data_IF_764125167520
#
_entry.id   IF_764125167520
#
_cell.length_a   1.000
_cell.length_b   1.000
_cell.length_c   1.000
_cell.angle_alpha   90.00
_cell.angle_beta   90.00
_cell.angle_gamma   90.00
#
_symmetry.space_group_name_H-M   'P 1'
#
loop_
_entity.id
_entity.type
_entity.pdbx_description
1 polymer ?
#
# COMPACT_ATOMS: atom_id res chain seq x y z
N UNK A 1 -11.12 20.50 -2.68
CA UNK A 1 -11.28 18.97 -3.14
C UNK A 1 -11.62 18.03 -1.97
N UNK A 2 -12.44 17.42 -1.96
CA UNK A 2 -12.95 16.27 -0.58
C UNK A 2 -12.02 14.89 -1.57
N UNK A 3 -11.74 14.54 -0.95
CA UNK A 3 -10.90 13.05 -1.09
C UNK A 3 -11.33 11.85 0.12
N UNK A 4 -11.56 10.59 -0.91
CA UNK A 4 -11.68 9.46 0.15
C UNK A 4 -10.51 8.15 -0.20
N UNK A 5 -10.26 8.26 0.56
CA UNK A 5 -9.03 6.77 0.34
C UNK A 5 -9.66 5.69 1.28
N UNK A 6 -9.69 4.47 0.13
CA UNK A 6 -10.31 3.43 1.14
C UNK A 6 -9.00 2.70 1.31
N UNK A 7 -8.92 1.77 2.09
CA UNK A 7 -7.62 1.43 3.14
C UNK A 7 -7.97 -0.08 3.89
N UNK A 8 -7.77 -1.07 3.49
CA UNK A 8 -8.31 -2.38 4.59
C UNK A 8 -8.08 -2.33 5.62
N UNK A 9 -6.50 -1.57 6.31
CA UNK A 9 -6.15 -1.86 7.84
C UNK A 9 -5.20 -0.25 7.73
N UNK A 10 -5.30 0.36 8.90
CA UNK A 10 -4.26 1.27 9.22
C UNK A 10 -3.46 1.01 10.47
N UNK A 11 -3.35 -0.54 10.98
CA UNK A 11 -3.06 -0.83 11.85
C UNK A 11 -1.20 -1.06 11.27
N UNK A 12 -0.70 -0.62 12.62
CA UNK A 12 1.06 -0.44 12.83
C UNK A 12 1.76 -1.59 12.15
N UNK A 13 0.89 -3.05 12.53
CA UNK A 13 1.99 -4.69 12.04
C UNK A 13 1.05 -4.10 10.69
N UNK A 14 0.21 -3.78 10.11
CA UNK A 14 -0.18 -3.82 8.42
C UNK A 14 0.77 -3.46 7.15
N UNK A 15 2.09 -2.75 8.06
CA UNK A 15 3.24 -2.57 7.61
C UNK A 15 3.55 -1.36 6.91
N UNK A 16 4.02 -1.02 5.42
CA UNK A 16 4.26 -0.42 4.71
C UNK A 16 3.09 0.27 3.96
N UNK A 17 2.22 -0.19 3.56
CA UNK A 17 0.89 0.83 3.48
C UNK A 17 -0.13 1.83 4.36
N UNK A 18 0.10 1.21 5.47
CA UNK A 18 -0.74 2.05 6.68
C UNK A 18 0.48 3.27 7.05
N UNK A 19 1.61 2.99 7.14
CA UNK A 19 2.69 3.94 7.13
C UNK A 19 2.50 5.23 5.61
N UNK A 20 2.87 4.63 4.68
CA UNK A 20 2.11 5.12 3.43
C UNK A 20 0.96 6.28 3.55
N UNK A 21 -0.38 5.58 4.11
CA UNK A 21 -1.64 6.14 3.97
C UNK A 21 -1.60 7.22 5.43
N UNK A 22 -1.04 6.89 6.19
CA UNK A 22 -0.27 7.99 7.52
C UNK A 22 0.26 9.22 6.94
N UNK A 23 1.45 9.00 6.02
CA UNK A 23 2.35 10.47 5.69
C UNK A 23 0.96 11.00 4.70
N UNK A 24 1.14 10.43 3.99
CA UNK A 24 0.08 10.94 2.90
C UNK A 24 -0.68 11.77 3.63
N UNK A 25 -1.93 11.12 4.21
CA UNK A 25 -2.59 11.89 4.65
C UNK A 25 -2.67 12.98 5.51
N UNK A 26 -1.85 13.02 6.80
CA UNK A 26 -1.26 14.00 7.19
C UNK A 26 -0.94 15.06 6.41
N UNK A 27 -0.36 15.09 4.72
CA UNK A 27 0.05 16.05 3.94
C UNK A 27 -1.02 16.36 3.28
N UNK A 28 -1.72 15.69 3.08
CA UNK A 28 -2.84 16.13 1.43
C UNK A 28 -4.10 16.35 2.35
N UNK A 29 -4.11 16.18 3.89
CA UNK A 29 -4.79 17.06 4.74
C UNK A 29 -4.58 18.23 4.68
N UNK A 30 -3.74 19.10 4.63
CA UNK A 30 -3.06 20.34 4.38
C UNK A 30 -3.82 21.14 3.45
N UNK A 31 -3.95 20.48 2.34
CA UNK A 31 -4.45 20.73 0.85
C UNK A 31 -5.79 20.19 0.35
N UNK A 32 -5.82 19.85 1.02
CA UNK A 32 -7.67 18.73 0.62
C UNK A 32 -9.04 18.71 2.09
N UNK A 33 -9.90 18.20 1.59
CA UNK A 33 -10.85 17.37 2.68
C UNK A 33 -10.44 16.00 2.59
N UNK A 34 -9.54 15.74 3.25
CA UNK A 34 -9.25 14.09 3.40
C UNK A 34 -10.25 13.06 4.09
N UNK A 35 -10.93 12.21 3.93
CA UNK A 35 -11.49 10.87 3.92
C UNK A 35 -10.83 9.77 4.61
N UNK A 36 -10.95 8.77 5.14
CA UNK A 36 -9.81 7.79 5.86
C UNK A 36 -11.28 6.64 5.72
N UNK A 37 -11.38 5.92 4.47
CA UNK A 37 -12.18 4.79 5.08
C UNK A 37 -11.39 3.01 5.52
N UNK A 38 -11.75 2.33 6.21
CA UNK A 38 -10.71 1.38 6.52
C UNK A 38 -11.69 0.90 7.38
N UNK A 39 -11.14 -0.20 7.58
CA UNK A 39 -12.02 -1.66 9.23
C UNK A 39 -10.93 -0.91 10.67
N UNK A 40 -11.60 -1.44 11.41
CA UNK A 40 -11.33 -1.27 12.80
C UNK A 40 -10.02 -2.36 13.04
N UNK A 41 -9.11 -2.09 13.82
CA UNK A 41 -7.99 -3.04 14.23
C UNK A 41 -7.70 -2.51 15.86
N UNK A 42 -6.79 -3.40 16.52
CA UNK A 42 -6.33 -3.28 17.87
C UNK A 42 -5.43 -2.08 18.12
N UNK A 43 -4.48 -1.45 16.71
CA UNK A 43 -3.44 -0.97 17.01
C UNK A 43 -3.51 0.04 15.96
N UNK A 44 -4.64 0.91 15.59
CA UNK A 44 -4.49 2.05 14.38
C UNK A 44 -3.54 2.92 14.64
N UNK A 45 -3.05 3.19 13.24
CA UNK A 45 -1.83 4.30 13.10
C UNK A 45 -2.89 5.88 13.30
N UNK A 46 -2.42 7.10 14.22
CA UNK A 46 -2.79 8.25 14.11
C UNK A 46 -2.59 8.48 12.78
N UNK A 47 -3.72 9.11 12.32
CA UNK A 47 -3.41 9.91 10.79
C UNK A 47 -3.78 11.41 11.02
N UNK A 48 -3.09 12.19 11.07
CA UNK A 48 -3.56 14.15 11.53
C UNK A 48 -3.74 14.77 9.78
N UNK A 49 -4.54 15.48 10.46
CA UNK A 49 -5.23 16.11 9.12
C UNK A 49 -6.42 15.83 8.13
N UNK A 50 -7.18 13.98 8.98
CA UNK A 50 -7.73 13.33 8.30
C UNK A 50 -8.61 12.87 9.08
N UNK A 51 -9.98 12.97 8.46
CA UNK A 51 -11.50 12.35 9.13
C UNK A 51 -11.23 10.72 9.01
N UNK A 52 -11.22 9.85 9.57
CA UNK A 52 -11.08 8.38 9.58
C UNK A 52 -12.39 7.83 10.01
N UNK A 53 -13.04 7.02 9.27
CA UNK A 53 -14.19 6.50 9.69
C UNK A 53 -13.86 4.43 9.29
N UNK A 54 -13.91 4.12 10.16
CA UNK A 54 -14.30 2.80 10.57
C UNK A 54 -15.97 1.97 9.64
N UNK A 55 -15.74 0.67 8.66
CA UNK A 55 -16.62 0.49 8.19
C UNK A 55 -16.60 -1.66 9.22
N UNK A 56 -17.82 -1.71 9.31
CA UNK A 56 -17.78 -3.03 9.73
C UNK A 56 -17.60 -4.13 8.44
N UNK A 57 -16.62 -4.93 8.71
CA UNK A 57 -16.82 -6.56 8.23
C UNK A 57 -15.99 -6.49 6.87
N UNK A 58 -14.99 -6.95 6.50
CA UNK A 58 -14.42 -7.27 4.93
C UNK A 58 -15.22 -8.16 4.06
N UNK A 59 -16.47 -8.33 4.31
CA UNK A 59 -16.99 -9.12 3.42
C UNK A 59 -17.74 -8.12 2.40
N UNK A 60 -17.64 -7.43 1.58
CA UNK A 60 -18.85 -7.18 0.51
C UNK A 60 -19.89 -7.12 0.14
N UNK A 61 -19.95 -8.81 -0.07
CA UNK A 61 -21.22 -9.91 0.28
C UNK A 61 -22.41 -9.15 1.12
N UNK A 62 -21.52 -8.94 2.76
CA UNK A 62 -22.53 -8.66 3.92
C UNK A 62 -23.00 -6.94 3.34
N UNK A 63 -24.43 -7.18 3.72
CA UNK A 63 -25.29 -5.65 3.18
C UNK A 63 -24.68 -4.53 4.30
N UNK A 64 -23.93 -4.77 5.57
CA UNK A 64 -23.28 -3.84 6.40
C UNK A 64 -22.77 -2.80 5.88
N UNK A 65 -21.26 -3.70 5.25
CA UNK A 65 -20.42 -2.81 4.47
C UNK A 65 -20.60 -2.19 3.16
N UNK A 66 -21.64 -2.86 2.40
CA UNK A 66 -22.67 -1.79 1.40
C UNK A 66 -22.90 -0.88 1.93
N UNK A 67 -24.04 -0.88 2.68
CA UNK A 67 -24.81 0.08 3.62
C UNK A 67 -23.81 1.52 4.06
N UNK A 68 -23.06 1.09 4.65
CA UNK A 68 -22.08 2.13 5.66
C UNK A 68 -21.21 2.73 4.43
N UNK A 69 -20.57 2.35 3.18
CA UNK A 69 -19.69 2.93 2.78
C UNK A 69 -20.53 3.89 1.78
N UNK A 70 -21.88 3.03 1.38
CA UNK A 70 -22.74 4.15 0.43
C UNK A 70 -23.16 5.26 0.92
N UNK A 71 -23.41 4.70 2.52
CA UNK A 71 -23.93 6.26 3.40
C UNK A 71 -22.79 7.60 3.48
N UNK A 72 -21.67 6.67 3.36
CA UNK A 72 -20.39 7.94 4.07
C UNK A 72 -20.19 8.45 2.28
N UNK A 73 -20.31 7.85 1.06
CA UNK A 73 -20.40 8.52 -0.36
C UNK A 73 -21.54 9.34 -0.16
N UNK A 74 -22.94 8.76 -0.21
CA UNK A 74 -24.10 10.02 -0.02
C UNK A 74 -24.12 11.34 0.57
N UNK A 75 -23.14 10.94 1.91
CA UNK A 75 -22.89 12.00 2.49
C UNK A 75 -21.45 13.23 2.71
N UNK A 76 -20.76 12.48 1.95
CA UNK A 76 -19.45 13.10 2.10
C UNK A 76 -19.49 13.55 0.22
N UNK A 77 -20.00 13.14 -0.62
CA UNK A 77 -20.23 13.33 -2.05
C UNK A 77 -18.80 13.53 -2.33
N UNK A 78 -17.53 12.16 -2.56
CA UNK A 78 -16.20 12.99 -3.19
C UNK A 78 -15.91 13.28 -4.30
N UNK A 79 -14.86 14.13 -4.71
CA UNK A 79 -14.60 14.17 -6.36
C UNK A 79 -13.61 13.46 -6.49
N UNK A 80 -12.97 12.35 -5.47
CA UNK A 80 -11.90 11.58 -5.92
C UNK A 80 -12.08 10.43 -5.34
N UNK A 81 -12.16 9.00 -5.02
CA UNK A 81 -11.71 8.22 -4.19
C UNK A 81 -10.32 7.02 -4.90
N UNK A 82 -9.67 6.96 -3.81
CA UNK A 82 -8.25 5.82 -4.16
C UNK A 82 -8.17 5.05 -3.22
N UNK A 83 -7.83 4.21 -4.04
CA UNK A 83 -8.10 2.78 -3.60
C UNK A 83 -6.56 2.01 -3.49
N UNK A 84 -6.68 1.80 -2.27
CA UNK A 84 -5.58 1.32 -1.83
C UNK A 84 -5.42 -0.42 -1.35
N UNK A 85 -4.17 -0.90 -2.31
CA UNK A 85 -3.93 -2.04 -2.09
C UNK A 85 -5.17 -2.78 -2.92
N UNK A 86 -4.80 -4.14 -3.26
CA UNK A 86 -5.38 -5.04 -4.15
C UNK A 86 -5.45 -6.48 -3.62
N UNK A 87 -5.99 -7.30 -4.53
CA UNK A 87 -6.47 -8.77 -3.99
C UNK A 87 -7.57 -8.85 -2.86
N UNK A 88 -7.75 -7.80 -2.65
CA UNK A 88 -9.45 -7.99 -1.46
C UNK A 88 -10.58 -7.05 -1.99
N UNK A 89 -11.52 -8.00 -2.29
CA UNK A 89 -12.97 -8.00 -3.15
C UNK A 89 -13.44 -6.61 -2.59
N UNK A 90 -13.31 -6.10 -1.30
CA UNK A 90 -13.44 -4.65 -0.42
C UNK A 90 -13.18 -3.87 -1.67
N UNK A 91 -11.61 -3.47 -2.18
CA UNK A 91 -11.11 -2.70 -2.70
C UNK A 91 -12.12 -2.24 -4.21
N UNK A 92 -11.86 -3.96 -4.82
CA UNK A 92 -12.74 -3.57 -5.98
C UNK A 92 -14.28 -3.31 -5.96
N UNK A 93 -15.34 -3.53 -4.80
CA UNK A 93 -16.63 -3.14 -4.55
C UNK A 93 -16.31 -1.69 -4.41
N UNK A 94 -15.56 -0.82 -3.59
CA UNK A 94 -14.97 0.71 -3.06
C UNK A 94 -15.09 1.65 -4.40
N UNK A 95 -14.15 0.68 -5.35
CA UNK A 95 -14.35 1.10 -6.66
C UNK A 95 -15.74 1.10 -7.29
N UNK A 96 -16.28 0.39 -7.45
CA UNK A 96 -17.36 0.20 -8.13
C UNK A 96 -18.14 0.86 -7.48
N UNK A 97 -18.31 0.90 -6.69
CA UNK A 97 -19.25 1.99 -5.52
C UNK A 97 -19.02 3.36 -6.55
N UNK A 98 -18.03 4.01 -6.26
CA UNK A 98 -17.61 5.02 -6.82
C UNK A 98 -18.01 5.79 -8.01
N UNK A 99 -17.74 4.36 -9.60
CA UNK A 99 -17.69 4.71 -10.43
C UNK A 99 -19.30 4.66 -11.03
N UNK A 100 -20.06 4.10 -10.29
CA UNK A 100 -21.37 3.96 -10.20
C UNK A 100 -22.32 5.70 -9.69
N UNK A 101 -21.00 6.31 -9.23
CA UNK A 101 -21.77 7.73 -9.21
C UNK A 101 -20.56 8.87 -9.78
N UNK A 102 -20.28 8.27 -11.17
CA UNK A 102 -19.19 9.06 -11.55
C UNK A 102 -18.36 9.79 -10.87
N UNK A 103 -17.79 9.30 -9.56
CA UNK A 103 -16.88 9.40 -9.22
C UNK A 103 -15.58 8.89 -9.65
N UNK A 104 -14.65 9.51 -9.94
CA UNK A 104 -12.92 8.89 -10.36
C UNK A 104 -12.42 8.42 -9.67
N UNK A 105 -11.56 7.64 -10.13
CA UNK A 105 -11.04 6.59 -8.98
C UNK A 105 -9.10 6.50 -9.42
N UNK A 106 -8.69 6.99 -8.63
CA UNK A 106 -7.46 6.13 -8.47
C UNK A 106 -7.04 5.28 -8.21
N UNK A 107 -6.05 4.29 -8.32
CA UNK A 107 -6.00 2.53 -7.74
C UNK A 107 -4.61 2.80 -7.37
N UNK A 108 -3.99 2.16 -6.45
CA UNK A 108 -2.82 1.87 -6.43
C UNK A 108 -2.52 0.57 -5.73
N UNK A 109 -1.74 0.04 -6.19
CA UNK A 109 -2.02 -2.05 -5.87
C UNK A 109 -0.27 -1.94 -4.60
N UNK A 110 0.33 -1.05 -4.31
CA UNK A 110 1.68 -0.77 -3.73
C UNK A 110 2.32 -2.15 -3.90
N UNK A 111 2.85 -2.80 -5.41
CA UNK A 111 3.71 -3.69 -5.35
C UNK A 111 3.04 -5.50 -4.94
N UNK A 112 1.90 -4.81 -5.29
CA UNK A 112 1.23 -6.27 -5.05
C UNK A 112 0.63 -6.62 -6.56
N UNK A 113 0.66 -6.57 -7.51
CA UNK A 113 0.91 -6.76 -8.71
C UNK A 113 2.12 -7.23 -9.33
N UNK A 114 3.38 -7.27 -8.86
CA UNK A 114 5.02 -7.35 -9.31
C UNK A 114 4.45 -9.24 -9.67
N UNK A 115 5.15 -10.03 -10.75
CA UNK A 115 4.92 -10.60 -11.44
C UNK A 115 5.49 -12.01 -10.39
N UNK A 116 6.15 -12.12 -9.31
CA UNK A 116 6.50 -12.99 -8.77
C UNK A 116 5.36 -12.69 -7.32
N UNK A 117 4.56 -12.05 -7.31
CA UNK A 117 3.45 -11.85 -6.31
C UNK A 117 2.40 -12.79 -6.69
N UNK A 118 2.20 -12.41 -8.19
CA UNK A 118 0.96 -12.93 -8.92
C UNK A 118 1.38 -14.26 -9.91
N UNK A 119 2.43 -15.11 -9.70
CA UNK A 119 2.75 -16.34 -9.73
C UNK A 119 2.53 -17.17 -8.23
N UNK A 120 2.81 -16.62 -6.92
CA UNK A 120 2.47 -17.15 -5.32
C UNK A 120 0.85 -17.50 -5.49
N UNK A 121 0.41 -18.36 -5.36
CA UNK A 121 -0.77 -19.13 -5.32
C UNK A 121 -1.62 -19.16 -6.60
N UNK A 122 -1.04 -19.02 -7.89
CA UNK A 122 -1.64 -18.60 -9.17
C UNK A 122 -3.13 -19.22 -9.51
N UNK A 123 -3.03 -20.04 -9.32
CA UNK A 123 -4.00 -21.08 -10.07
C UNK A 123 -5.60 -20.92 -8.59
N UNK A 124 -5.16 -21.34 -7.55
CA UNK A 124 -5.80 -20.95 -6.17
C UNK A 124 -6.39 -20.25 -5.75
N UNK A 125 -5.53 -19.08 -6.27
CA UNK A 125 -5.84 -17.77 -5.33
C UNK A 125 -5.80 -16.44 -6.41
N UNK A 126 -4.99 -16.61 -7.34
CA UNK A 126 -4.81 -15.02 -8.09
C UNK A 126 -6.04 -15.33 -9.37
N UNK A 127 -6.03 -16.44 -10.17
CA UNK A 127 -6.87 -16.69 -11.30
C UNK A 127 -8.53 -16.23 -10.86
N UNK A 128 -8.46 -16.93 -9.66
CA UNK A 128 -10.50 -16.85 -9.54
C UNK A 128 -10.36 -15.03 -9.20
N UNK A 129 -9.42 -14.30 -8.50
CA UNK A 129 -9.63 -13.07 -8.19
C UNK A 129 -9.35 -12.18 -9.32
N UNK A 130 -8.35 -12.33 -9.93
CA UNK A 130 -8.53 -11.41 -11.73
C UNK A 130 -9.75 -12.02 -12.52
N UNK A 131 -10.62 -13.24 -12.59
CA UNK A 131 -11.67 -13.26 -13.18
C UNK A 131 -12.77 -12.35 -12.38
N UNK A 132 -12.94 -12.61 -11.18
CA UNK A 132 -14.12 -12.34 -10.56
C UNK A 132 -13.96 -10.70 -10.01
N UNK A 133 -13.15 -10.05 -9.97
CA UNK A 133 -13.12 -8.44 -9.35
C UNK A 133 -11.65 -8.32 -9.87
N UNK A 134 -10.46 -8.44 -9.70
CA UNK A 134 -9.55 -7.67 -9.83
C UNK A 134 -8.72 -7.08 -11.21
N UNK A 135 -9.09 -7.89 -12.30
CA UNK A 135 -9.06 -7.67 -13.55
C UNK A 135 -9.63 -6.66 -14.09
N UNK A 136 -11.03 -6.55 -13.34
CA UNK A 136 -12.01 -5.19 -14.07
C UNK A 136 -11.75 -3.86 -13.08
N UNK A 137 -11.68 -4.31 -11.85
CA UNK A 137 -10.92 -3.18 -11.15
C UNK A 137 -9.96 -2.16 -11.45
N UNK A 138 -8.44 -3.12 -11.50
CA UNK A 138 -7.73 -2.34 -13.04
C UNK A 138 -7.48 -2.03 -13.92
N UNK A 139 -8.65 -2.21 -14.73
CA UNK A 139 -9.01 -1.87 -16.08
C UNK A 139 -9.51 -0.28 -16.24
N UNK A 140 -10.76 -0.33 -15.22
CA UNK A 140 -11.86 0.62 -15.14
C UNK A 140 -10.58 1.86 -14.02
N UNK A 141 -10.10 1.53 -13.48
CA UNK A 141 -9.50 2.98 -12.78
C UNK A 141 -9.09 3.60 -13.56
N UNK A 142 -9.97 4.87 -13.43
CA UNK A 142 -9.15 5.92 -14.08
C UNK A 142 -7.73 6.58 -14.69
N UNK A 143 -7.10 6.00 -13.48
CA UNK A 143 -5.48 6.49 -13.07
C UNK A 143 -5.45 5.36 -12.39
N UNK A 144 -4.09 4.74 -12.96
CA UNK A 144 -3.36 3.36 -11.97
C UNK A 144 -2.12 4.64 -11.39
N UNK A 145 -1.81 4.40 -9.86
CA UNK A 145 -0.49 4.97 -9.16
C UNK A 145 0.50 3.83 -8.82
N UNK A 146 1.43 4.17 -9.79
CA UNK A 146 2.84 2.92 -9.35
C UNK A 146 3.87 3.74 -8.53
N UNK A 147 4.40 3.01 -7.52
CA UNK A 147 5.24 4.12 -6.57
C UNK A 147 6.80 4.05 -7.03
N UNK A 148 7.17 3.52 -7.94
CA UNK A 148 8.10 3.31 -8.62
C UNK A 148 8.28 3.45 -10.66
N UNK A 149 9.17 3.31 -10.70
CA UNK A 149 9.43 3.15 -12.42
C UNK A 149 9.27 1.80 -12.82
N UNK A 150 9.58 0.21 -12.24
CA UNK A 150 9.54 -1.11 -11.89
C UNK A 150 8.60 -1.25 -12.09
N UNK A 151 7.98 -0.63 -10.80
CA UNK A 151 6.22 -0.81 -10.87
C UNK A 151 5.23 -0.95 -12.23
N UNK A 152 5.79 0.71 -12.54
CA UNK A 152 5.13 1.02 -13.75
C UNK A 152 5.56 -0.04 -15.16
N UNK A 153 5.98 -0.31 -15.43
CA UNK A 153 6.26 -1.30 -16.24
C UNK A 153 5.72 -2.53 -15.90
N UNK A 154 5.70 -2.88 -14.82
CA UNK A 154 5.38 -4.17 -14.52
C UNK A 154 3.73 -4.61 -14.66
N UNK A 155 3.18 -3.53 -14.39
CA UNK A 155 1.84 -2.42 -14.71
C UNK A 155 1.38 -2.59 -16.55
N UNK A 156 2.19 -1.63 -17.25
CA UNK A 156 2.22 -1.96 -18.53
C UNK A 156 2.05 -3.38 -19.55
N UNK A 157 3.23 -4.33 -18.40
CA UNK A 157 3.17 -5.27 -18.82
C UNK A 157 2.02 -6.50 -18.99
N UNK A 158 1.04 -6.31 -17.65
CA UNK A 158 -0.26 -6.73 -17.64
C UNK A 158 -1.31 -6.15 -18.94
N UNK A 159 -0.92 -4.94 -19.20
CA UNK A 159 -1.84 -4.78 -20.32
C UNK A 159 -3.03 -4.61 -20.51
N UNK A 160 -3.84 -4.07 -18.38
CA UNK A 160 -5.04 -4.20 -18.12
C UNK A 160 -5.18 -2.43 -17.84
N UNK A 161 -4.53 -1.04 -18.01
CA UNK A 161 -4.68 -0.22 -17.84
C UNK A 161 -3.08 0.61 -18.19
N UNK A 162 -3.28 1.57 -19.38
CA UNK A 162 -1.76 2.88 -19.75
C UNK A 162 -1.66 3.65 -19.00
N UNK A 163 -3.27 3.97 -18.41
CA UNK A 163 -2.78 5.32 -17.59
C UNK A 163 -2.32 5.34 -16.43
N UNK A 164 -1.01 5.31 -15.96
CA UNK A 164 -0.11 5.02 -14.83
C UNK A 164 0.86 6.35 -14.74
N UNK A 165 0.18 6.69 -13.92
CA UNK A 165 1.33 7.85 -13.39
C UNK A 165 2.30 7.33 -11.60
N UNK A 166 3.43 7.89 -12.21
CA UNK A 166 4.18 7.68 -11.12
C UNK A 166 4.30 8.50 -9.84
N UNK A 167 3.84 8.12 -8.65
CA UNK A 167 4.09 8.93 -7.66
C UNK A 167 4.85 8.42 -6.40
N UNK A 168 5.81 8.73 -5.92
CA UNK A 168 7.14 7.64 -5.10
C UNK A 168 6.26 8.34 -4.17
N UNK A 169 6.89 7.54 -3.24
CA UNK A 169 6.29 7.69 -1.63
C UNK A 169 7.21 9.19 -0.92
N UNK A 170 6.67 9.89 -0.16
CA UNK A 170 7.62 10.54 0.35
C UNK A 170 7.87 10.66 2.03
N UNK A 171 9.08 10.97 2.39
CA UNK A 171 9.47 10.59 3.58
C UNK A 171 9.15 11.77 4.47
N UNK A 172 8.91 12.10 5.88
CA UNK A 172 9.01 12.92 6.45
C UNK A 172 10.24 13.15 7.17
N UNK A 173 11.11 14.13 5.81
CA UNK A 173 12.68 14.44 6.20
C UNK A 173 12.96 15.13 7.23
N UNK A 174 11.85 15.95 7.88
CA UNK A 174 12.46 17.14 9.07
C UNK A 174 12.17 16.37 10.69
N UNK A 175 11.55 15.22 10.51
CA UNK A 175 11.67 14.19 11.66
C UNK A 175 12.87 13.32 11.93
N UNK A 176 14.19 13.09 10.57
CA UNK A 176 14.89 12.44 10.31
C UNK A 176 16.28 13.29 10.82
N UNK A 177 17.20 13.24 12.04
CA UNK A 177 18.32 13.99 12.60
C UNK A 177 19.34 13.53 11.70
N UNK A 178 20.15 14.81 11.14
CA UNK A 178 21.25 14.28 10.37
C UNK A 178 22.43 14.01 10.50
N UNK A 179 23.01 13.11 10.52
CA UNK A 179 24.51 12.62 10.93
C UNK A 179 25.17 13.85 10.52
N UNK A 180 26.12 14.76 11.49
CA UNK A 180 27.09 15.58 11.72
C UNK A 180 28.27 15.03 11.33
N UNK A 181 28.25 13.85 11.62
CA UNK A 181 30.24 13.60 11.65
C UNK A 181 29.93 11.97 10.65
N UNK A 182 30.81 11.44 9.93
CA UNK A 182 30.97 10.00 9.45
C UNK A 182 32.40 9.35 10.30
N UNK A 183 31.77 8.21 10.94
CA UNK A 183 32.88 7.41 11.72
C UNK A 183 32.49 6.10 10.66
N UNK A 184 33.49 5.60 10.33
CA UNK A 184 33.19 4.35 9.87
C UNK A 184 33.35 3.38 10.93
N UNK A 185 32.22 2.47 11.46
CA UNK A 185 32.35 1.56 12.33
C UNK A 185 32.07 -0.20 11.24
N UNK A 186 32.94 -1.01 11.75
CA UNK A 186 33.07 -2.49 11.59
C UNK A 186 31.41 -2.94 11.76
N UNK A 187 30.44 -2.39 11.83
CA UNK A 187 29.17 -2.82 11.56
C UNK A 187 28.01 -2.66 10.46
N UNK A 188 27.79 -3.66 10.05
CA UNK A 188 26.44 -3.58 8.64
C UNK A 188 24.84 -3.75 9.31
N UNK A 189 24.15 -2.82 9.14
CA UNK A 189 22.80 -3.06 9.80
C UNK A 189 22.39 -3.77 8.45
N UNK A 190 21.34 -4.50 8.78
CA UNK A 190 20.27 -4.85 8.24
C UNK A 190 19.13 -4.96 8.66
N UNK A 191 18.37 -3.59 8.50
CA UNK A 191 16.91 -3.27 8.53
C UNK A 191 15.67 -3.48 7.94
N UNK A 192 14.74 -4.69 8.16
CA UNK A 192 13.80 -5.25 7.48
C UNK A 192 13.21 -6.50 8.44
N UNK A 193 11.76 -6.39 8.44
CA UNK A 193 11.12 -7.77 8.50
C UNK A 193 11.94 -9.06 7.70
N UNK A 194 11.79 -9.98 8.75
CA UNK A 194 12.51 -11.25 8.25
C UNK A 194 11.69 -11.62 7.65
N UNK A 195 11.45 -12.06 6.34
CA UNK A 195 11.18 -12.35 5.33
C UNK A 195 11.63 -13.12 4.14
N UNK A 196 11.19 -13.72 3.55
CA UNK A 196 11.80 -14.04 2.10
C UNK A 196 12.04 -12.95 0.91
N UNK A 197 11.54 -12.13 1.01
CA UNK A 197 11.29 -10.93 -0.34
C UNK A 197 12.28 -10.28 -0.01
N UNK A 198 12.85 -9.91 1.53
CA UNK A 198 13.94 -9.24 1.85
C UNK A 198 15.11 -9.79 1.63
N UNK A 199 15.64 -10.91 1.55
CA UNK A 199 16.61 -11.60 1.06
C UNK A 199 17.63 -11.66 2.00
N UNK A 200 17.45 -11.60 3.06
CA UNK A 200 18.23 -12.01 4.71
C UNK A 200 18.98 -13.48 4.25
N UNK A 201 18.92 -14.43 3.42
CA UNK A 201 19.50 -15.80 3.24
C UNK A 201 20.77 -14.93 2.37
N UNK A 202 20.29 -14.18 1.46
CA UNK A 202 21.75 -13.74 0.45
C UNK A 202 22.60 -13.02 1.37
N UNK A 203 22.11 -12.22 2.41
CA UNK A 203 23.36 -11.47 3.22
C UNK A 203 24.20 -12.40 4.36
N UNK A 204 23.40 -13.69 4.73
CA UNK A 204 23.97 -14.77 4.85
C UNK A 204 25.50 -15.51 4.40
N UNK A 205 24.90 -15.66 3.32
CA UNK A 205 25.25 -16.42 2.27
C UNK A 205 26.74 -15.62 1.89
N UNK A 206 26.31 -14.30 1.39
CA UNK A 206 27.55 -13.45 0.99
C UNK A 206 28.70 -13.55 2.72
N UNK A 207 28.08 -13.72 3.55
CA UNK A 207 29.14 -12.94 5.00
C UNK A 207 29.70 -14.36 4.91
N UNK A 208 28.99 -15.65 4.47
CA UNK A 208 30.02 -16.92 4.51
C UNK A 208 30.79 -16.73 3.82
N UNK A 209 30.99 -16.42 2.31
CA UNK A 209 31.91 -16.11 1.26
C UNK A 209 33.28 -14.98 1.83
N UNK A 210 32.76 -14.03 2.41
CA UNK A 210 33.62 -13.19 2.89
C UNK A 210 34.31 -13.22 4.05
N UNK A 211 34.32 -14.30 4.95
CA UNK A 211 34.08 -14.30 6.31
C UNK A 211 35.48 -14.30 6.69
N UNK A 212 36.80 -14.24 5.81
CA UNK A 212 37.79 -14.08 5.85
C UNK A 212 38.12 -12.34 6.25
N UNK A 213 37.60 -11.64 5.32
CA UNK A 213 37.61 -10.33 4.97
C UNK A 213 36.41 -9.67 6.21
N UNK A 214 35.85 -10.24 6.68
CA UNK A 214 34.56 -9.46 7.90
C UNK A 214 35.39 -10.02 9.13
N UNK A 215 36.37 -10.41 9.24
CA UNK A 215 37.06 -10.10 10.58
C UNK A 215 36.63 -9.16 11.78
N UNK A 216 36.22 -8.96 12.65
CA UNK A 216 35.94 -8.10 13.28
C UNK A 216 34.43 -6.98 12.95
N UNK A 217 34.44 -7.62 12.01
CA UNK A 217 32.99 -6.81 11.76
C UNK A 217 31.85 -7.58 12.15
N UNK A 218 30.58 -6.80 12.85
CA UNK A 218 29.20 -7.25 13.24
C UNK A 218 28.26 -7.13 11.82
N UNK A 219 27.34 -8.10 12.32
CA UNK A 219 26.12 -8.02 11.68
C UNK A 219 24.86 -7.86 12.49
N UNK A 220 24.48 -6.70 11.87
CA UNK A 220 22.74 -6.53 13.24
C UNK A 220 21.89 -6.44 12.08
N UNK A 221 20.83 -7.35 12.53
CA UNK A 221 19.91 -8.02 12.31
C UNK A 221 18.66 -6.87 12.75
N UNK A 222 17.85 -6.20 12.16
CA UNK A 222 17.02 -5.53 13.19
C UNK A 222 15.77 -5.49 12.38
N UNK A 223 14.67 -5.89 12.81
CA UNK A 223 13.15 -5.99 12.53
C UNK A 223 12.42 -7.16 12.92
N UNK A 224 11.50 -7.55 12.71
CA UNK A 224 10.40 -8.18 13.33
C UNK A 224 10.24 -9.68 11.83
#
# INVERSE_FOLDING_TARGET
>A
MKIIHYIPSIDRTAGGTSTYIQVLGKELGKLAEVHIITHASENPLPIDNCKIHYVSGYNPLKGSFKIEVNKLFDVLKPDLVHVNCCWMPACAFVQQMAQKRNIKVVFTPHGMLEPWIIKRHYWTRKVPALLLYQKSAIKNADCLQATAESEKQNLLKLGYNSNIKIVKLGIDAESIAMKTSWKKSKQMLFLSRVHIKKGINYLIEAADILRDELQGYKIVVAGE
#
